data_IF_432914983865
#
_entry.id   IF_432914983865
#
_cell.length_a   1.000
_cell.length_b   1.000
_cell.length_c   1.000
_cell.angle_alpha   90.00
_cell.angle_beta   90.00
_cell.angle_gamma   90.00
#
_symmetry.space_group_name_H-M   'P 1'
#
loop_
_entity.id
_entity.type
_entity.pdbx_description
1 polymer ?
#
# COMPACT_ATOMS: atom_id res chain seq x y z
N UNK A 1 -17.26 -55.07 -17.54
CA UNK A 1 -17.33 -53.35 -17.79
C UNK A 1 -16.92 -53.32 -16.43
N UNK A 2 -16.02 -53.75 -15.59
CA UNK A 2 -14.58 -53.22 -16.05
C UNK A 2 -14.44 -51.83 -15.88
N UNK A 3 -13.54 -51.38 -15.15
CA UNK A 3 -12.17 -51.10 -14.48
C UNK A 3 -11.88 -50.34 -13.41
N UNK A 4 -11.28 -51.35 -12.36
CA UNK A 4 -10.87 -50.13 -11.28
C UNK A 4 -9.62 -48.92 -11.78
N UNK A 5 -9.73 -48.31 -10.98
CA UNK A 5 -8.02 -47.70 -10.98
C UNK A 5 -8.18 -46.07 -9.77
N UNK A 6 -8.51 -46.44 -8.70
CA UNK A 6 -7.69 -45.23 -7.98
C UNK A 6 -6.08 -45.78 -7.38
N UNK A 7 -5.35 -45.43 -6.76
CA UNK A 7 -4.57 -43.50 -7.18
C UNK A 7 -3.53 -43.31 -8.02
N UNK A 8 -1.81 -42.78 -8.59
CA UNK A 8 -1.14 -42.11 -8.37
C UNK A 8 -0.41 -40.84 -8.06
N UNK A 9 0.22 -40.98 -6.91
CA UNK A 9 0.97 -40.01 -6.53
C UNK A 9 2.44 -40.05 -6.80
N UNK A 10 3.31 -39.19 -6.87
CA UNK A 10 4.75 -39.18 -7.11
C UNK A 10 5.17 -39.45 -8.43
N UNK A 11 6.11 -38.58 -9.04
CA UNK A 11 7.73 -38.57 -8.21
C UNK A 11 8.18 -37.15 -9.15
N UNK A 12 9.02 -36.22 -7.96
CA UNK A 12 10.40 -36.17 -8.40
C UNK A 12 10.64 -35.69 -9.66
N UNK A 13 11.26 -34.33 -10.05
CA UNK A 13 12.81 -33.85 -10.17
C UNK A 13 12.51 -32.46 -10.21
N UNK A 14 13.71 -31.56 -9.13
CA UNK A 14 14.55 -30.80 -9.47
C UNK A 14 15.96 -30.92 -10.10
N UNK A 15 16.01 -29.68 -10.96
CA UNK A 15 16.98 -29.41 -11.40
C UNK A 15 17.92 -28.00 -10.63
N UNK A 16 18.82 -28.21 -9.76
CA UNK A 16 19.08 -27.30 -8.69
C UNK A 16 20.52 -26.83 -9.83
N UNK A 17 20.37 -25.49 -10.37
CA UNK A 17 21.19 -24.83 -10.72
C UNK A 17 21.66 -23.91 -9.95
N UNK A 18 23.36 -23.87 -9.39
CA UNK A 18 24.18 -23.25 -8.74
C UNK A 18 25.15 -22.81 -9.37
N UNK A 19 25.59 -21.22 -8.88
CA UNK A 19 26.87 -20.70 -9.02
C UNK A 19 26.68 -20.35 -10.31
N UNK A 20 27.20 -19.29 -10.72
CA UNK A 20 28.31 -17.71 -9.43
C UNK A 20 28.37 -16.68 -9.98
N UNK A 21 28.72 -15.55 -8.89
CA UNK A 21 29.29 -14.22 -9.33
C UNK A 21 29.12 -13.01 -10.55
N UNK A 22 28.69 -12.49 -10.08
CA UNK A 22 29.19 -10.63 -10.43
C UNK A 22 29.50 -9.55 -9.47
N UNK A 23 30.51 -9.94 -8.34
CA UNK A 23 31.08 -8.92 -7.36
C UNK A 23 30.70 -7.60 -8.35
N UNK A 24 29.84 -6.52 -8.46
CA UNK A 24 30.04 -5.28 -8.47
C UNK A 24 29.38 -4.50 -7.14
N UNK A 25 30.34 -4.11 -6.07
CA UNK A 25 29.88 -3.51 -4.88
C UNK A 25 29.64 -1.93 -5.50
N UNK A 26 28.40 -1.53 -4.94
CA UNK A 26 28.97 0.17 -4.50
C UNK A 26 29.07 -0.17 -3.45
N UNK A 27 30.39 0.47 -2.59
CA UNK A 27 30.52 0.88 -1.25
C UNK A 27 29.78 1.95 -0.99
N UNK A 28 28.87 1.75 0.25
CA UNK A 28 28.52 2.72 1.27
C UNK A 28 28.39 1.91 2.43
N UNK A 29 29.05 1.75 2.88
CA UNK A 29 29.23 0.90 4.47
C UNK A 29 29.09 2.20 4.97
N UNK A 30 28.42 2.44 5.55
CA UNK A 30 28.65 2.89 6.96
C UNK A 30 27.75 2.63 8.04
N UNK A 31 27.87 1.66 9.12
CA UNK A 31 27.43 1.13 9.96
C UNK A 31 26.50 2.15 10.79
N UNK A 32 25.64 2.27 11.58
CA UNK A 32 24.68 2.24 12.40
C UNK A 32 24.15 1.16 13.17
N UNK A 33 24.76 0.32 13.76
CA UNK A 33 23.85 -0.87 14.67
C UNK A 33 23.21 0.08 15.68
N UNK A 34 21.71 0.32 15.26
CA UNK A 34 20.95 0.29 16.26
C UNK A 34 19.89 -0.89 16.32
N UNK A 35 19.49 -1.94 17.66
CA UNK A 35 18.78 -2.31 18.43
C UNK A 35 17.19 -1.85 17.77
N UNK A 36 16.78 -1.05 16.63
CA UNK A 36 15.40 -0.47 17.24
C UNK A 36 14.82 -1.47 16.07
N UNK A 37 13.29 -1.70 16.64
CA UNK A 37 12.05 -2.83 16.14
C UNK A 37 12.13 -3.08 14.72
N UNK A 38 11.58 -4.23 14.21
CA UNK A 38 11.72 -4.69 13.10
C UNK A 38 9.99 -4.17 13.12
N UNK A 39 9.73 -2.47 12.73
CA UNK A 39 8.72 -2.09 12.34
C UNK A 39 8.72 -2.83 10.96
N UNK A 40 7.87 -4.27 10.68
CA UNK A 40 6.95 -4.89 10.09
C UNK A 40 7.10 -4.25 8.72
N UNK A 41 8.35 -4.02 7.90
CA UNK A 41 8.03 -4.12 6.55
C UNK A 41 7.29 -5.04 5.60
N UNK A 42 6.17 -5.33 6.07
CA UNK A 42 4.64 -5.66 5.24
C UNK A 42 4.91 -4.71 3.83
N UNK A 43 5.40 -5.53 2.93
CA UNK A 43 5.57 -5.43 1.52
C UNK A 43 3.66 -4.51 1.60
N UNK A 44 3.55 -3.92 2.23
CA UNK A 44 1.68 -3.33 2.29
C UNK A 44 1.94 -2.91 0.82
N UNK A 45 0.96 -4.35 0.58
CA UNK A 45 0.00 -4.36 -0.82
C UNK A 45 0.01 -2.91 -0.71
N UNK A 46 0.11 -2.10 -1.97
CA UNK A 46 -0.23 -0.64 -1.98
C UNK A 46 -1.77 -0.01 -2.03
N UNK A 47 -1.85 0.36 -0.50
CA UNK A 47 -3.42 0.26 -0.24
C UNK A 47 -4.16 1.25 -1.53
N UNK A 48 -5.46 1.09 -1.57
CA UNK A 48 -6.61 1.83 -2.62
C UNK A 48 -6.03 3.41 -2.51
N UNK A 49 -6.28 3.67 -0.92
CA UNK A 49 -6.61 4.87 -0.51
C UNK A 49 -5.13 5.44 -0.14
N UNK A 50 -3.76 4.85 -0.16
CA UNK A 50 -2.55 5.36 -0.34
C UNK A 50 -2.17 6.01 -1.89
N UNK A 51 -2.85 5.30 -2.96
CA UNK A 51 -2.16 5.75 -4.16
C UNK A 51 -2.27 7.25 -4.48
N UNK A 52 -1.34 7.63 -5.72
CA UNK A 52 -1.31 9.02 -6.28
C UNK A 52 -2.82 9.39 -6.62
N UNK A 53 -3.12 10.50 -6.56
CA UNK A 53 -4.47 10.88 -7.30
C UNK A 53 -4.60 10.59 -8.77
N UNK A 54 -5.21 9.60 -9.78
CA UNK A 54 -4.86 9.50 -10.62
C UNK A 54 -5.39 10.19 -11.47
N UNK A 55 -5.82 11.28 -11.65
CA UNK A 55 -6.28 12.65 -12.34
C UNK A 55 -4.79 13.66 -12.24
N UNK A 56 -4.27 13.63 -13.20
CA UNK A 56 -2.95 14.60 -13.85
C UNK A 56 -3.57 15.94 -14.04
N UNK A 57 -4.86 16.23 -14.65
CA UNK A 57 -5.20 17.63 -14.88
C UNK A 57 -4.73 18.71 -13.85
N UNK A 58 -3.96 19.73 -14.71
CA UNK A 58 -3.53 20.94 -13.73
C UNK A 58 -5.15 21.67 -13.29
N UNK A 59 -4.85 21.87 -11.62
CA UNK A 59 -5.63 23.31 -11.19
C UNK A 59 -5.15 24.36 -11.42
N UNK A 60 -6.49 24.84 -12.33
CA UNK A 60 -6.30 26.53 -12.84
C UNK A 60 -6.43 27.45 -11.67
N UNK A 61 -7.22 27.56 -11.04
CA UNK A 61 -7.35 28.21 -9.75
C UNK A 61 -7.60 27.69 -8.36
N UNK A 62 -6.99 28.54 -7.82
CA UNK A 62 -6.71 28.59 -5.86
C UNK A 62 -7.52 27.92 -5.85
N UNK A 63 -9.30 28.69 -5.70
CA UNK A 63 -10.14 28.58 -5.09
C UNK A 63 -10.87 27.01 -5.38
N UNK A 64 -10.34 26.36 -6.64
CA UNK A 64 -10.75 25.14 -6.94
C UNK A 64 -9.86 23.93 -6.19
N UNK A 65 -8.51 24.13 -5.16
CA UNK A 65 -7.61 23.30 -4.68
C UNK A 65 -8.81 22.67 -2.92
N UNK A 66 -9.75 24.02 -2.87
CA UNK A 66 -10.48 23.29 -1.60
C UNK A 66 -11.64 22.95 -1.89
N UNK A 67 -12.38 22.92 -3.27
CA UNK A 67 -13.26 21.74 -4.05
C UNK A 67 -12.50 20.55 -4.08
N UNK A 68 -11.45 20.15 -4.54
CA UNK A 68 -10.71 18.85 -5.15
C UNK A 68 -10.41 18.30 -4.14
N UNK A 69 -9.69 18.93 -2.91
CA UNK A 69 -9.26 18.63 -1.53
C UNK A 69 -10.70 17.77 -1.07
N UNK A 70 -12.14 18.59 -0.52
CA UNK A 70 -12.83 17.64 -0.23
C UNK A 70 -13.48 16.36 -1.13
N UNK A 71 -13.33 16.36 -2.60
CA UNK A 71 -13.77 15.48 -3.58
C UNK A 71 -12.93 14.87 -3.20
N UNK A 72 -11.63 14.60 -3.17
CA UNK A 72 -10.26 13.59 -2.80
C UNK A 72 -10.71 13.10 -1.42
N UNK A 73 -10.75 13.64 -0.58
CA UNK A 73 -11.24 13.27 0.75
C UNK A 73 -12.11 12.54 1.04
N UNK A 74 -13.94 12.95 0.11
CA UNK A 74 -14.92 12.07 0.02
C UNK A 74 -13.93 10.96 -0.28
N UNK A 75 -13.66 10.51 -1.48
CA UNK A 75 -13.11 9.29 -2.22
C UNK A 75 -12.46 8.61 -1.59
N UNK A 76 -11.33 9.07 -1.08
CA UNK A 76 -10.57 8.40 0.47
C UNK A 76 -11.54 7.79 1.31
N UNK A 77 -12.39 8.17 1.59
CA UNK A 77 -13.41 7.49 2.90
C UNK A 77 -13.95 6.33 1.83
N UNK A 78 -14.46 6.83 0.78
CA UNK A 78 -15.48 5.20 -0.10
C UNK A 78 -14.01 4.35 0.01
N UNK A 79 -13.14 4.59 -0.17
CA UNK A 79 -11.90 3.70 -0.80
C UNK A 79 -11.14 2.91 0.33
N UNK A 80 -11.96 3.20 1.55
CA UNK A 80 -11.19 3.00 3.28
C UNK A 80 -12.90 2.24 3.79
N UNK A 81 -13.70 2.43 3.00
CA UNK A 81 -15.36 1.72 3.38
C UNK A 81 -14.99 0.24 3.90
N UNK A 82 -14.26 -0.48 2.88
CA UNK A 82 -14.29 -1.77 3.22
C UNK A 82 -13.53 -2.38 4.19
N UNK A 83 -12.15 -1.75 4.46
CA UNK A 83 -11.53 -1.99 5.46
C UNK A 83 -11.89 -1.29 6.55
N UNK A 84 -12.58 -0.55 6.60
CA UNK A 84 -13.09 0.08 7.99
C UNK A 84 -14.03 -0.96 8.43
N UNK A 85 -15.37 -1.72 7.96
CA UNK A 85 -15.95 -2.58 7.72
C UNK A 85 -15.67 -3.72 8.88
N UNK A 86 -14.41 -4.27 7.88
CA UNK A 86 -13.78 -5.54 8.56
C UNK A 86 -12.93 -4.86 10.33
N UNK A 87 -12.37 -3.83 10.19
CA UNK A 87 -11.96 -3.38 11.33
C UNK A 87 -13.11 -3.29 12.71
N UNK A 88 -14.24 -3.02 12.12
CA UNK A 88 -15.49 -2.59 12.84
C UNK A 88 -15.76 -4.18 13.44
N UNK A 89 -15.92 -5.24 12.54
CA UNK A 89 -16.50 -6.46 12.98
C UNK A 89 -14.95 -7.39 13.59
N UNK A 90 -13.91 -6.42 13.79
CA UNK A 90 -13.01 -7.20 14.47
C UNK A 90 -12.47 -6.52 16.02
N UNK A 91 -12.54 -5.67 15.93
CA UNK A 91 -12.03 -4.30 16.97
C UNK A 91 -13.06 -3.68 17.73
N UNK A 92 -14.13 -3.28 16.56
CA UNK A 92 -15.54 -2.69 17.26
C UNK A 92 -14.99 -1.26 16.50
N UNK A 93 -16.38 -0.55 16.76
CA UNK A 93 -16.36 0.72 16.23
C UNK A 93 -15.86 2.00 16.36
N UNK A 94 -14.84 2.14 17.90
CA UNK A 94 -13.96 2.81 18.67
C UNK A 94 -12.80 2.74 17.54
N UNK A 95 -12.02 1.75 17.93
CA UNK A 95 -11.05 1.49 16.88
C UNK A 95 -10.88 1.41 15.61
N UNK A 96 -12.09 0.97 14.62
CA UNK A 96 -12.14 1.42 13.45
C UNK A 96 -12.52 3.04 13.36
N UNK A 97 -12.92 3.56 14.49
CA UNK A 97 -12.89 5.08 13.68
C UNK A 97 -11.95 5.73 13.93
N UNK A 98 -11.24 5.27 15.17
CA UNK A 98 -9.63 6.03 15.76
C UNK A 98 -8.93 5.65 14.24
N UNK A 99 -8.57 4.16 13.50
CA UNK A 99 -7.87 4.05 12.53
C UNK A 99 -8.12 4.84 11.14
N UNK A 100 -9.50 5.07 11.07
CA UNK A 100 -10.07 5.46 9.65
C UNK A 100 -9.40 6.87 9.81
N UNK A 101 -9.26 7.67 10.93
CA UNK A 101 -9.10 9.89 11.69
C UNK A 101 -7.99 9.57 11.23
N UNK A 102 -7.12 8.52 12.24
CA UNK A 102 -5.65 8.87 11.56
C UNK A 102 -5.10 8.39 10.41
N UNK A 103 -5.81 7.46 10.06
CA UNK A 103 -5.31 6.96 8.29
C UNK A 103 -5.79 7.85 7.51
N UNK A 104 -6.91 8.98 7.42
CA UNK A 104 -6.95 10.18 6.73
C UNK A 104 -6.19 11.06 7.36
N UNK A 105 -5.73 11.18 7.94
CA UNK A 105 -5.12 12.58 9.27
C UNK A 105 -3.24 12.22 8.07
N UNK A 106 -3.01 11.33 8.23
CA UNK A 106 -1.49 11.44 7.44
C UNK A 106 -1.81 11.09 5.86
N UNK A 107 -2.62 10.39 5.01
CA UNK A 107 -3.00 10.82 3.91
C UNK A 107 -3.41 12.01 3.35
N UNK A 108 -3.98 12.92 4.34
CA UNK A 108 -4.24 14.57 3.55
C UNK A 108 -2.98 15.52 3.75
N UNK A 109 -1.78 14.68 4.27
CA UNK A 109 -0.33 15.55 4.02
C UNK A 109 -0.36 15.38 2.40
N UNK A 110 -0.28 14.29 2.30
CA UNK A 110 0.35 13.95 1.20
C UNK A 110 -0.78 14.50 -0.08
N UNK A 111 -2.03 14.44 0.01
CA UNK A 111 -2.89 14.68 -0.98
C UNK A 111 -2.95 16.46 -1.45
N UNK A 112 -2.60 16.98 -0.05
CA UNK A 112 -2.60 18.51 -0.37
C UNK A 112 -1.58 19.10 -0.85
N UNK A 113 -0.04 18.41 -0.84
CA UNK A 113 1.10 18.48 -1.25
C UNK A 113 0.80 18.04 -2.82
N UNK A 114 0.66 16.93 -3.46
CA UNK A 114 0.42 16.91 -4.93
C UNK A 114 -0.91 17.26 -5.47
N UNK A 115 -1.94 18.35 -4.45
CA UNK A 115 -3.00 19.51 -4.94
C UNK A 115 -2.01 20.67 -5.61
N UNK A 116 -1.11 20.49 -4.36
CA UNK A 116 -0.32 21.97 -4.93
C UNK A 116 0.57 22.00 -5.61
N UNK A 117 0.97 20.42 -6.21
CA UNK A 117 1.93 20.62 -7.37
C UNK A 117 1.74 20.81 -8.37
N UNK A 118 -0.02 20.34 -8.55
CA UNK A 118 -0.70 20.51 -9.97
C UNK A 118 -1.19 21.99 -10.12
N UNK A 119 -1.14 22.65 -8.94
CA UNK A 119 -1.70 24.13 -9.30
C UNK A 119 -0.68 24.69 -10.32
N UNK A 120 -1.28 25.24 -11.23
CA UNK A 120 -0.71 25.36 -12.61
C UNK A 120 -0.06 26.99 -12.18
N UNK A 121 1.00 27.23 -12.34
CA UNK A 121 1.62 28.61 -11.72
C UNK A 121 1.61 29.32 -13.03
#
# INVERSE_FOLDING_TARGET
MDAMARPRYLHWAAPAALVAMGLCAPAWASEAAGPGDPVSAVAADAQPWAQPIGETWPIRRTSSLKSEYRRIRALRREQMQPEYERRYALAGADEAEAWREATLRDIARQDLRDLRARLDR
#
